data_IF_005280027144
#
_entry.id   IF_005280027144
#
_cell.length_a   1.000
_cell.length_b   1.000
_cell.length_c   1.000
_cell.angle_alpha   90.00
_cell.angle_beta   90.00
_cell.angle_gamma   90.00
#
_symmetry.space_group_name_H-M   'P 1'
#
loop_
_entity.id
_entity.type
_entity.pdbx_description
1 polymer ?
#
# COMPACT_ATOMS: atom_id res chain seq x y z
N UNK A 1 23.84 -3.89 -0.52
CA UNK A 1 22.12 -3.65 -0.47
C UNK A 1 21.79 -3.17 0.59
N UNK A 2 21.68 -1.42 0.72
CA UNK A 2 21.19 -1.01 2.16
C UNK A 2 19.70 -1.01 2.07
N UNK A 3 19.11 -1.37 2.84
CA UNK A 3 17.81 -2.10 3.54
C UNK A 3 17.18 -0.30 3.93
N UNK A 4 16.04 0.40 2.44
CA UNK A 4 15.45 1.53 3.13
C UNK A 4 13.88 1.11 3.94
N UNK A 5 14.28 1.73 4.98
CA UNK A 5 13.39 1.75 5.68
C UNK A 5 12.01 1.95 5.19
N UNK A 6 10.66 1.16 5.66
CA UNK A 6 9.37 1.15 4.82
C UNK A 6 8.56 2.85 5.81
N UNK A 7 8.65 3.47 5.26
CA UNK A 7 7.38 4.59 5.60
C UNK A 7 5.89 4.40 5.81
N UNK A 8 5.79 4.27 6.72
CA UNK A 8 4.68 3.82 8.15
C UNK A 8 3.57 5.37 8.38
N UNK A 9 4.19 6.12 8.16
CA UNK A 9 3.89 7.46 8.43
C UNK A 9 2.48 7.71 8.79
N UNK A 10 1.49 7.73 7.03
CA UNK A 10 0.33 7.64 7.14
C UNK A 10 -0.70 6.95 7.76
N UNK A 11 -0.04 5.15 8.04
CA UNK A 11 -0.99 4.21 8.71
C UNK A 11 -0.84 4.35 10.37
N UNK A 12 0.35 5.00 10.77
CA UNK A 12 0.57 5.33 11.99
C UNK A 12 -0.85 6.16 12.54
N UNK A 13 -0.65 7.36 11.70
CA UNK A 13 -1.66 8.60 11.78
C UNK A 13 -2.99 8.35 12.40
N UNK A 14 -3.56 7.32 11.02
CA UNK A 14 -4.83 6.40 11.51
C UNK A 14 -5.08 5.89 12.57
N UNK A 15 -3.97 4.63 12.69
CA UNK A 15 -3.97 3.96 13.85
C UNK A 15 -4.22 5.03 15.62
N UNK A 16 -3.40 6.13 15.49
CA UNK A 16 -3.74 7.01 16.44
C UNK A 16 -5.47 7.36 16.62
N UNK A 17 -5.80 7.66 15.56
CA UNK A 17 -7.78 8.15 15.34
C UNK A 17 -8.21 6.98 15.22
N UNK A 18 -7.93 5.63 15.93
CA UNK A 18 -8.78 4.76 16.02
C UNK A 18 -9.11 3.50 14.99
N UNK A 19 -8.19 3.63 13.75
CA UNK A 19 -8.18 2.97 12.48
C UNK A 19 -7.67 1.55 13.13
N UNK A 20 -8.38 0.45 13.05
CA UNK A 20 -7.39 -0.65 13.27
C UNK A 20 -7.07 -1.30 12.35
N UNK A 21 -7.75 -1.47 11.07
CA UNK A 21 -7.23 -2.08 9.64
C UNK A 21 -6.69 -1.49 8.87
N UNK A 22 -5.72 -1.22 8.27
CA UNK A 22 -5.55 0.15 7.20
C UNK A 22 -4.34 -0.63 5.74
N UNK A 23 -5.37 0.05 4.66
CA UNK A 23 -4.68 -0.88 3.74
C UNK A 23 -3.98 -0.32 3.00
N UNK A 24 -2.79 -0.43 2.26
CA UNK A 24 -2.26 -0.18 1.28
C UNK A 24 -2.81 -0.69 -0.25
N UNK A 25 -2.55 0.33 -1.24
CA UNK A 25 -3.43 -0.38 -2.21
C UNK A 25 -2.59 0.28 -3.72
N UNK A 26 -2.34 -0.62 -4.05
CA UNK A 26 -1.69 0.03 -5.51
C UNK A 26 -2.02 -0.66 -6.64
N UNK A 27 -1.80 -0.66 -7.75
CA UNK A 27 -2.06 -0.66 -9.13
C UNK A 27 -0.80 -1.41 -10.35
N UNK A 28 -1.23 -2.34 -10.83
CA UNK A 28 0.04 -2.45 -11.77
C UNK A 28 -0.71 -2.63 -13.38
N UNK A 29 0.11 -1.98 -14.78
CA UNK A 29 -0.88 -2.65 -15.58
C UNK A 29 -1.42 -1.61 -16.63
N UNK A 30 -1.32 -0.30 -16.16
CA UNK A 30 -2.08 0.92 -16.34
C UNK A 30 -1.10 1.15 -17.59
N UNK A 31 -0.08 1.34 -17.74
CA UNK A 31 0.40 1.66 -18.96
C UNK A 31 0.99 0.24 -19.93
N UNK A 32 0.09 -0.72 -19.78
CA UNK A 32 0.45 -1.67 -20.88
C UNK A 32 -0.16 -1.22 -21.95
N UNK A 33 0.19 -1.75 -23.48
CA UNK A 33 -0.54 -1.88 -24.92
C UNK A 33 -2.03 -2.88 -24.24
N UNK A 34 -1.72 -3.96 -23.84
CA UNK A 34 -2.20 -5.02 -23.64
C UNK A 34 -2.22 -5.75 -22.32
N UNK A 35 -3.38 -6.28 -21.64
CA UNK A 35 -3.79 -7.07 -20.65
C UNK A 35 -4.45 -6.45 -19.43
N UNK A 36 -4.85 -6.76 -18.10
CA UNK A 36 -5.88 -6.17 -17.40
C UNK A 36 -4.62 -5.01 -16.67
N UNK A 37 -5.27 -4.49 -16.08
CA UNK A 37 -4.87 -3.74 -14.72
C UNK A 37 -5.26 -4.51 -13.54
N UNK A 38 -4.55 -4.78 -12.52
CA UNK A 38 -4.64 -5.52 -11.77
C UNK A 38 -3.97 -4.54 -10.02
N UNK A 39 -4.92 -4.27 -9.23
CA UNK A 39 -4.69 -3.92 -8.34
C UNK A 39 -4.87 -4.72 -7.01
N UNK A 40 -3.84 -4.49 -5.48
CA UNK A 40 -4.32 -5.31 -4.46
C UNK A 40 -3.93 -4.13 -3.59
N UNK A 41 -4.71 -5.26 -2.81
CA UNK A 41 -4.91 -4.25 -1.01
C UNK A 41 -3.99 -5.16 -0.15
N UNK A 42 -3.26 -4.63 0.68
CA UNK A 42 -2.44 -5.20 1.61
C UNK A 42 -2.78 -4.70 3.15
N UNK A 43 -3.52 -5.30 4.69
CA UNK A 43 -3.38 -5.12 5.82
C UNK A 43 -2.17 -5.31 6.08
N UNK A 44 -0.87 -4.79 6.73
CA UNK A 44 0.25 -4.88 7.33
C UNK A 44 -0.35 -4.31 8.97
N UNK A 45 0.18 -5.56 9.58
CA UNK A 45 -0.27 -5.51 11.21
C UNK A 45 1.12 -5.30 11.92
#
# INVERSE_FOLDING_TARGET
>A
MTRVPAMRTLENALRRVGFVHVAGVDEAGRGCLAGPVVAAAVVLH
#
